data_IF_470283450985
#
_entry.id   IF_470283450985
#
_cell.length_a   1.000
_cell.length_b   1.000
_cell.length_c   1.000
_cell.angle_alpha   90.00
_cell.angle_beta   90.00
_cell.angle_gamma   90.00
#
_symmetry.space_group_name_H-M   'P 1'
#
loop_
_entity.id
_entity.type
_entity.pdbx_description
1 polymer ?
#
# COMPACT_ATOMS: atom_id res chain seq x y z
N UNK A 1 -11.86 7.49 -8.19
CA UNK A 1 -11.45 6.30 -8.54
C UNK A 1 -10.98 5.65 -6.77
N UNK A 2 -10.44 6.05 -5.66
CA UNK A 2 -10.37 5.01 -4.51
C UNK A 2 -10.98 5.13 -3.63
N UNK A 3 -12.57 5.93 -3.71
CA UNK A 3 -13.80 5.40 -3.55
C UNK A 3 -13.92 4.32 -3.81
N UNK A 4 -14.46 3.99 -4.69
CA UNK A 4 -14.54 2.67 -5.75
C UNK A 4 -13.89 1.43 -5.87
N UNK A 5 -12.04 1.54 -5.29
CA UNK A 5 -11.47 0.98 -5.01
C UNK A 5 -11.61 0.05 -3.48
N UNK A 6 -12.34 0.99 -2.92
CA UNK A 6 -12.25 0.74 -1.40
C UNK A 6 -14.32 0.17 -0.81
N UNK A 7 -14.70 0.21 -2.15
CA UNK A 7 -16.27 -0.11 -2.21
C UNK A 7 -16.89 0.56 -1.14
N UNK A 8 -16.64 1.32 -1.27
CA UNK A 8 -17.30 2.35 -0.26
C UNK A 8 -18.81 3.01 -1.39
N UNK A 9 -19.91 2.36 -0.76
CA UNK A 9 -21.30 3.21 -0.89
C UNK A 9 -22.02 4.26 -1.01
N UNK A 10 -21.46 5.02 -1.48
CA UNK A 10 -21.77 6.50 -1.84
C UNK A 10 -22.44 7.58 -0.91
N UNK A 11 -21.29 7.17 0.23
CA UNK A 11 -22.09 8.14 1.35
C UNK A 11 -21.04 9.26 1.80
N UNK A 12 -21.01 10.24 2.25
CA UNK A 12 -19.62 11.10 3.20
C UNK A 12 -19.41 10.47 4.51
N UNK A 13 -18.34 10.54 5.17
CA UNK A 13 -18.49 9.88 6.49
C UNK A 13 -19.39 10.57 7.59
N UNK A 14 -20.01 11.80 7.59
CA UNK A 14 -21.02 11.85 8.00
C UNK A 14 -21.93 10.61 8.33
N UNK A 15 -22.83 11.06 7.15
CA UNK A 15 -24.15 9.52 6.66
C UNK A 15 -23.54 8.46 6.86
N UNK A 16 -22.24 7.77 6.92
CA UNK A 16 -21.84 6.56 7.50
C UNK A 16 -21.67 6.67 8.94
N UNK A 17 -20.97 7.38 9.52
CA UNK A 17 -21.51 7.54 11.14
C UNK A 17 -22.90 6.85 11.57
N UNK A 18 -23.70 8.14 10.93
CA UNK A 18 -25.27 8.16 11.19
C UNK A 18 -25.70 6.70 11.34
N UNK A 19 -25.40 6.05 10.13
CA UNK A 19 -25.71 4.80 9.60
C UNK A 19 -25.15 3.60 10.35
N UNK A 20 -24.15 4.10 10.68
CA UNK A 20 -23.48 2.89 11.70
C UNK A 20 -24.05 2.91 12.98
N UNK A 21 -24.77 3.80 13.78
CA UNK A 21 -25.49 3.68 15.40
C UNK A 21 -27.13 3.95 14.85
N UNK A 22 -27.40 3.46 13.53
CA UNK A 22 -28.79 3.67 13.37
C UNK A 22 -29.21 2.08 12.68
N UNK A 23 -29.03 1.53 13.40
CA UNK A 23 -29.58 -0.04 13.24
C UNK A 23 -31.24 -0.01 12.46
N UNK A 24 -30.77 -1.26 11.48
CA UNK A 24 -32.30 -0.90 10.59
C UNK A 24 -33.64 -1.68 11.35
N UNK A 25 -33.14 -2.23 12.09
CA UNK A 25 -34.56 -2.72 13.32
C UNK A 25 -34.11 -2.63 14.79
N UNK A 26 -34.18 -1.32 14.84
CA UNK A 26 -34.34 -0.76 16.71
C UNK A 26 -34.85 -1.03 17.65
N UNK A 27 -36.41 -1.75 16.78
CA UNK A 27 -37.83 -2.09 17.84
C UNK A 27 -37.32 -3.25 18.44
N UNK A 28 -36.40 -4.33 17.15
CA UNK A 28 -36.47 -5.52 17.52
C UNK A 28 -34.98 -5.59 18.08
N UNK A 29 -34.27 -4.93 17.95
CA UNK A 29 -32.25 -4.91 18.81
C UNK A 29 -33.18 -4.25 19.94
N UNK A 30 -34.19 -3.11 20.47
CA UNK A 30 -34.55 -2.85 21.77
C UNK A 30 -35.16 -4.11 22.39
N UNK A 31 -35.79 -4.59 22.08
CA UNK A 31 -36.39 -5.80 22.43
C UNK A 31 -35.30 -6.78 23.35
N UNK A 32 -34.30 -7.16 21.76
CA UNK A 32 -33.29 -7.68 22.38
C UNK A 32 -32.42 -7.70 23.59
N UNK A 33 -32.23 -6.40 23.95
CA UNK A 33 -31.51 -5.95 24.44
C UNK A 33 -32.34 -5.94 25.92
N UNK A 34 -33.27 -5.22 25.86
CA UNK A 34 -34.47 -5.40 27.54
C UNK A 34 -34.38 -7.26 27.85
N UNK A 35 -34.27 -7.94 27.14
CA UNK A 35 -34.01 -9.58 27.84
C UNK A 35 -32.87 -9.88 27.74
N UNK A 36 -31.74 -9.18 27.41
CA UNK A 36 -30.36 -9.27 27.43
C UNK A 36 -30.05 -8.62 28.86
N UNK A 37 -30.34 -7.75 29.31
CA UNK A 37 -30.40 -6.32 30.30
C UNK A 37 -31.40 -7.41 31.73
N UNK A 38 -32.15 -7.75 31.80
CA UNK A 38 -33.06 -8.72 32.74
C UNK A 38 -32.35 -9.80 32.89
N UNK A 39 -32.13 -10.66 32.02
CA UNK A 39 -31.59 -12.37 31.92
C UNK A 39 -30.23 -12.33 31.24
N UNK A 40 -29.34 -11.95 31.64
CA UNK A 40 -28.38 -12.09 30.57
C UNK A 40 -27.62 -12.18 31.71
N UNK A 41 -25.57 -12.38 31.41
CA UNK A 41 -24.93 -12.53 32.66
C UNK A 41 -24.19 -11.10 32.80
N UNK A 42 -23.72 -11.13 33.95
CA UNK A 42 -23.51 -9.54 34.59
C UNK A 42 -22.99 -8.35 33.07
N UNK A 43 -21.86 -9.34 32.55
CA UNK A 43 -21.01 -8.47 31.53
C UNK A 43 -22.16 -7.86 30.55
N UNK A 44 -22.59 -8.99 29.76
CA UNK A 44 -23.80 -8.90 29.10
C UNK A 44 -24.91 -8.05 29.41
N UNK A 45 -25.67 -7.73 30.89
CA UNK A 45 -26.65 -6.72 31.28
C UNK A 45 -25.93 -5.50 31.62
N UNK A 46 -24.52 -5.62 31.88
CA UNK A 46 -23.87 -3.75 31.54
C UNK A 46 -24.19 -3.74 30.34
N UNK A 47 -23.90 -4.32 29.29
CA UNK A 47 -23.55 -3.94 27.53
C UNK A 47 -24.79 -3.08 27.12
N UNK A 48 -25.86 -4.33 27.79
CA UNK A 48 -27.56 -3.90 27.23
C UNK A 48 -27.94 -2.78 27.75
N UNK A 49 -27.60 -2.39 28.70
CA UNK A 49 -28.07 -1.28 29.34
C UNK A 49 -27.82 0.21 29.08
N UNK A 50 -26.19 -0.36 28.68
CA UNK A 50 -25.18 1.02 28.01
C UNK A 50 -26.06 1.35 26.73
N UNK A 51 -26.55 0.65 25.92
CA UNK A 51 -26.74 0.12 24.56
C UNK A 51 -28.40 0.22 24.65
N UNK A 52 -29.19 0.39 25.29
CA UNK A 52 -30.62 0.86 25.77
C UNK A 52 -30.34 2.12 25.81
N UNK A 53 -29.27 2.88 26.67
CA UNK A 53 -29.47 4.29 26.95
C UNK A 53 -29.21 4.63 25.25
N UNK A 54 -28.16 4.60 24.82
CA UNK A 54 -27.71 4.91 23.30
C UNK A 54 -29.04 4.96 22.49
N UNK A 55 -29.72 3.73 22.24
CA UNK A 55 -31.06 4.12 22.03
C UNK A 55 -32.23 4.90 22.43
N UNK A 56 -32.62 5.23 23.47
CA UNK A 56 -33.13 6.54 23.89
C UNK A 56 -33.05 7.84 23.42
N UNK A 57 -31.75 8.19 22.81
CA UNK A 57 -31.17 9.25 22.40
C UNK A 57 -31.28 9.27 21.11
N UNK A 58 -31.44 10.28 19.98
CA UNK A 58 -31.42 10.23 18.67
C UNK A 58 -30.56 9.81 18.17
N UNK A 59 -30.42 9.59 16.97
CA UNK A 59 -29.33 8.99 15.79
C UNK A 59 -28.01 9.76 16.08
N UNK A 60 -28.34 11.26 16.28
CA UNK A 60 -27.09 12.07 15.77
C UNK A 60 -26.63 12.53 16.99
N UNK A 61 -27.42 11.95 18.28
CA UNK A 61 -26.50 12.05 19.65
C UNK A 61 -26.10 10.52 20.01
N UNK A 62 -26.27 10.14 19.25
CA UNK A 62 -25.42 8.49 19.84
C UNK A 62 -24.09 8.12 19.49
N UNK A 63 -23.41 7.71 20.42
CA UNK A 63 -21.86 7.83 20.84
C UNK A 63 -21.47 6.38 19.83
N UNK A 64 -20.60 6.52 18.60
CA UNK A 64 -20.10 5.33 17.40
C UNK A 64 -19.29 4.90 18.70
N UNK A 65 -17.94 5.50 19.14
CA UNK A 65 -17.06 5.04 20.23
C UNK A 65 -17.81 3.69 21.18
N UNK A 66 -18.82 4.05 21.79
CA UNK A 66 -19.48 3.74 22.51
C UNK A 66 -20.23 1.94 21.80
N UNK A 67 -21.14 2.62 20.89
CA UNK A 67 -21.30 1.52 20.30
C UNK A 67 -20.58 0.32 19.41
N UNK A 68 -19.63 0.63 18.39
CA UNK A 68 -19.10 -0.29 18.44
C UNK A 68 -18.10 -1.35 19.48
N UNK A 69 -17.65 -0.50 20.64
CA UNK A 69 -17.03 -1.18 21.88
C UNK A 69 -18.06 -2.46 22.38
N UNK A 70 -19.39 -1.92 22.32
CA UNK A 70 -19.94 -2.97 22.71
C UNK A 70 -20.31 -4.24 21.46
N UNK A 71 -19.88 -3.92 20.91
CA UNK A 71 -20.40 -5.29 19.60
C UNK A 71 -18.99 -5.90 19.41
N UNK A 72 -18.04 -4.96 19.05
CA UNK A 72 -16.80 -5.53 18.47
C UNK A 72 -15.46 -6.07 19.88
N UNK A 73 -14.78 -6.64 19.39
CA UNK A 73 -13.38 -6.90 19.96
C UNK A 73 -12.33 -5.75 19.80
N UNK A 74 -10.99 -6.26 20.31
CA UNK A 74 -9.93 -5.03 20.18
C UNK A 74 -9.12 -5.14 18.80
N UNK A 75 -9.92 -6.77 18.35
CA UNK A 75 -9.19 -7.09 17.14
C UNK A 75 -10.55 -6.42 15.74
N UNK A 76 -11.39 -5.64 16.36
CA UNK A 76 -12.22 -5.14 15.22
C UNK A 76 -13.18 -6.21 14.40
N UNK A 77 -13.34 -7.64 15.55
CA UNK A 77 -13.91 -8.42 15.11
C UNK A 77 -15.76 -8.80 16.24
N UNK A 78 -16.45 -9.06 15.44
CA UNK A 78 -17.59 -9.42 16.43
C UNK A 78 -17.69 -10.09 17.78
N UNK A 79 -17.85 -9.65 18.54
CA UNK A 79 -17.62 -10.30 20.18
C UNK A 79 -18.66 -11.28 19.68
N UNK A 80 -18.39 -12.76 20.34
CA UNK A 80 -19.37 -13.90 20.20
C UNK A 80 -20.43 -14.00 21.66
N UNK A 81 -20.77 -14.79 20.92
CA UNK A 81 -22.62 -15.07 22.15
C UNK A 81 -21.67 -14.99 23.70
N UNK A 82 -20.63 -16.27 23.44
CA UNK A 82 -20.41 -15.97 24.87
C UNK A 82 -19.38 -15.37 25.55
N UNK A 83 -19.50 -14.02 24.65
CA UNK A 83 -18.33 -13.12 25.41
C UNK A 83 -19.19 -12.08 26.13
N UNK A 84 -20.16 -11.77 25.18
CA UNK A 84 -21.37 -11.13 24.99
C UNK A 84 -22.58 -11.42 26.12
N UNK A 85 -22.45 -12.72 26.71
CA UNK A 85 -23.07 -13.47 27.64
C UNK A 85 -24.73 -13.53 27.47
N UNK A 86 -25.00 -13.85 26.47
CA UNK A 86 -26.46 -14.60 25.71
C UNK A 86 -26.13 -15.73 25.22
N UNK A 87 -25.57 -16.60 25.14
CA UNK A 87 -25.22 -17.94 24.46
C UNK A 87 -26.33 -18.66 24.84
N UNK A 88 -26.66 -18.82 26.70
CA UNK A 88 -27.75 -20.13 26.59
C UNK A 88 -28.91 -19.46 26.91
N UNK A 89 -29.22 -18.07 26.86
CA UNK A 89 -30.44 -17.61 26.61
C UNK A 89 -30.66 -17.54 25.10
N UNK A 90 -30.34 -17.44 24.11
CA UNK A 90 -30.00 -17.29 22.62
C UNK A 90 -30.86 -18.94 22.32
N UNK A 91 -30.79 -19.70 22.95
CA UNK A 91 -31.38 -21.21 22.82
C UNK A 91 -32.31 -21.30 23.15
N UNK A 92 -33.04 -20.45 24.47
CA UNK A 92 -34.22 -20.38 24.95
C UNK A 92 -35.20 -19.57 24.38
N UNK A 93 -34.44 -18.45 23.97
CA UNK A 93 -35.55 -17.29 23.11
C UNK A 93 -35.20 -17.42 21.82
N UNK A 94 -36.11 -17.44 21.02
CA UNK A 94 -36.27 -17.47 19.65
C UNK A 94 -36.02 -16.21 19.02
N UNK A 95 -35.23 -15.96 17.68
CA UNK A 95 -34.59 -14.97 17.20
C UNK A 95 -33.61 -13.95 17.91
N UNK A 96 -33.73 -14.44 19.58
CA UNK A 96 -32.14 -13.38 20.18
C UNK A 96 -30.80 -13.13 19.51
N UNK A 97 -30.56 -14.81 19.20
CA UNK A 97 -28.94 -15.10 19.12
C UNK A 97 -29.35 -13.78 17.67
N UNK A 98 -30.08 -14.40 16.73
CA UNK A 98 -29.91 -13.91 15.29
C UNK A 98 -30.05 -12.39 15.18
N UNK A 99 -30.65 -11.53 15.72
CA UNK A 99 -31.10 -10.36 16.35
C UNK A 99 -29.39 -9.45 16.72
N UNK A 100 -29.14 -10.25 18.02
CA UNK A 100 -27.68 -9.73 18.46
C UNK A 100 -26.72 -9.84 17.47
N UNK A 101 -26.61 -11.16 16.99
CA UNK A 101 -25.67 -11.78 15.79
C UNK A 101 -25.52 -10.78 14.85
N UNK A 102 -26.73 -10.34 13.70
CA UNK A 102 -26.63 -9.43 12.97
C UNK A 102 -26.39 -8.06 12.95
N UNK A 103 -26.82 -7.83 14.09
CA UNK A 103 -25.97 -6.57 14.70
C UNK A 103 -24.72 -6.38 14.81
N UNK A 104 -24.13 -7.20 15.41
CA UNK A 104 -22.32 -7.54 15.71
C UNK A 104 -21.47 -7.87 14.40
N UNK A 105 -22.27 -7.94 13.28
CA UNK A 105 -22.06 -8.42 11.83
C UNK A 105 -22.21 -7.10 10.92
N UNK A 106 -23.15 -6.42 11.26
CA UNK A 106 -23.51 -4.95 10.69
C UNK A 106 -22.52 -3.78 11.61
N UNK A 107 -22.34 -4.40 12.59
CA UNK A 107 -21.81 -3.21 13.54
C UNK A 107 -19.76 -3.42 12.87
N UNK A 108 -19.42 -4.54 12.53
CA UNK A 108 -18.43 -5.16 12.32
C UNK A 108 -17.75 -4.33 10.57
N UNK A 109 -19.07 -4.41 9.79
CA UNK A 109 -19.16 -3.75 8.13
C UNK A 109 -18.69 -2.23 8.21
N UNK A 110 -19.91 -1.75 9.11
CA UNK A 110 -19.96 -0.05 9.53
C UNK A 110 -18.67 0.04 9.65
N UNK A 111 -17.87 -0.35 10.73
CA UNK A 111 -16.52 0.06 11.18
C UNK A 111 -15.82 -0.19 9.75
N UNK A 112 -15.55 -1.54 9.10
CA UNK A 112 -14.49 -1.67 7.97
C UNK A 112 -15.37 0.00 7.33
N UNK A 113 -15.95 0.06 6.52
CA UNK A 113 -16.52 1.07 5.35
C UNK A 113 -16.00 2.45 6.17
N UNK A 114 -16.10 2.56 7.83
CA UNK A 114 -16.10 4.03 8.07
C UNK A 114 -14.06 4.00 7.92
N UNK A 115 -13.40 3.06 8.04
CA UNK A 115 -12.09 3.32 8.16
C UNK A 115 -11.37 3.80 6.87
N UNK A 116 -12.09 2.53 5.71
CA UNK A 116 -11.86 2.44 4.36
C UNK A 116 -12.38 4.07 3.94
N UNK A 117 -13.28 5.07 4.56
CA UNK A 117 -13.88 6.62 4.12
C UNK A 117 -12.70 7.31 4.44
N UNK A 118 -12.70 7.42 5.96
CA UNK A 118 -11.56 8.24 6.26
C UNK A 118 -10.00 7.62 5.83
N UNK A 119 -9.58 6.79 5.32
CA UNK A 119 -8.67 6.41 4.52
C UNK A 119 -8.27 7.34 3.31
N UNK A 120 -9.49 7.13 2.29
CA UNK A 120 -10.11 7.93 1.40
C UNK A 120 -10.06 9.57 1.70
N UNK A 121 -10.15 9.71 2.48
CA UNK A 121 -10.14 11.35 2.78
C UNK A 121 -8.99 11.74 3.14
N UNK A 122 -7.78 11.05 4.07
CA UNK A 122 -6.59 11.18 4.34
C UNK A 122 -5.76 10.96 3.10
N UNK A 123 -5.94 10.40 2.43
CA UNK A 123 -5.02 10.43 1.28
C UNK A 123 -5.54 11.34 0.17
N UNK A 124 -6.68 11.71 0.21
CA UNK A 124 -6.82 12.95 -0.48
C UNK A 124 -6.81 14.16 -0.26
N UNK A 125 -6.42 14.68 1.03
CA UNK A 125 -5.87 15.96 1.83
C UNK A 125 -4.44 15.01 1.51
N UNK A 126 -3.95 14.74 1.58
CA UNK A 126 -1.95 14.26 1.35
C UNK A 126 -1.92 14.80 0.08
N UNK A 127 -2.73 13.65 -0.92
CA UNK A 127 -2.14 14.31 -2.31
C UNK A 127 -2.28 15.73 -2.56
N UNK A 128 -3.32 15.98 -2.24
CA UNK A 128 -3.80 17.56 -1.92
C UNK A 128 -2.83 18.81 -1.65
N UNK A 129 -2.19 18.36 -1.18
CA UNK A 129 -0.76 19.18 -0.25
C UNK A 129 0.00 18.41 -0.83
N UNK A 130 0.64 17.45 -1.21
CA UNK A 130 1.68 17.10 -1.48
C UNK A 130 2.41 17.29 -3.08
N UNK A 131 1.42 17.37 -4.08
CA UNK A 131 1.44 17.23 -5.69
C UNK A 131 1.66 19.02 -5.25
N UNK A 132 1.12 19.70 -4.88
CA UNK A 132 1.70 21.34 -5.45
C UNK A 132 3.06 21.94 -4.80
N UNK A 133 3.72 21.20 -3.28
CA UNK A 133 4.40 21.06 -2.86
C UNK A 133 5.95 20.34 -3.47
N UNK A 134 5.52 19.10 -4.70
CA UNK A 134 6.64 18.55 -4.82
C UNK A 134 6.97 19.73 -6.22
N UNK A 135 5.75 19.62 -6.91
CA UNK A 135 5.67 21.11 -8.15
C UNK A 135 6.59 21.99 -7.76
N UNK A 136 6.12 22.97 -6.62
CA UNK A 136 6.46 23.93 -6.58
C UNK A 136 8.57 23.87 -5.86
N UNK A 137 8.69 22.62 -5.58
CA UNK A 137 9.91 22.47 -5.14
C UNK A 137 11.19 22.50 -6.42
N UNK A 138 10.01 21.09 -7.63
CA UNK A 138 10.90 21.00 -8.84
C UNK A 138 11.34 22.46 -9.32
N UNK A 139 10.05 23.10 -9.38
CA UNK A 139 10.06 24.57 -10.13
C UNK A 139 11.49 25.91 -9.32
N UNK A 140 11.73 25.49 -8.05
CA UNK A 140 12.41 25.86 -7.29
C UNK A 140 13.54 25.44 -8.02
N UNK A 141 14.04 24.19 -7.75
CA UNK A 141 14.88 23.33 -8.37
C UNK A 141 15.83 23.74 -9.39
N UNK A 142 14.76 24.06 -10.60
CA UNK A 142 14.84 24.34 -11.92
C UNK A 142 15.43 26.25 -11.64
N UNK A 143 15.02 27.26 -11.50
CA UNK A 143 14.94 28.33 -11.50
C UNK A 143 16.58 28.38 -10.87
N UNK A 144 17.45 27.68 -9.91
CA UNK A 144 18.70 28.02 -9.53
C UNK A 144 19.55 26.99 -10.38
N UNK A 145 18.97 26.30 -11.34
CA UNK A 145 20.12 25.13 -12.19
C UNK A 145 20.68 24.31 -10.99
N UNK A 146 19.90 23.85 -10.19
CA UNK A 146 20.57 22.83 -8.95
C UNK A 146 19.92 21.17 -9.57
N UNK A 147 20.60 20.56 -9.36
CA UNK A 147 20.38 19.13 -9.34
C UNK A 147 20.60 18.29 -8.31
N UNK A 148 20.02 17.50 -7.52
CA UNK A 148 20.49 16.81 -6.51
C UNK A 148 20.55 15.06 -6.95
N UNK A 149 21.14 14.43 -6.00
CA UNK A 149 21.73 12.89 -6.47
C UNK A 149 20.86 12.01 -7.80
N UNK A 150 19.30 12.20 -6.45
CA UNK A 150 18.33 11.05 -7.80
C UNK A 150 18.04 11.75 -8.83
N UNK A 151 18.28 13.17 -9.01
CA UNK A 151 18.40 13.84 -10.47
C UNK A 151 19.03 13.18 -11.18
N UNK A 152 20.31 13.52 -10.81
CA UNK A 152 21.38 12.95 -11.19
C UNK A 152 21.22 11.84 -12.13
N UNK A 153 20.84 10.53 -11.42
CA UNK A 153 20.87 9.19 -11.33
C UNK A 153 19.47 9.34 -12.96
N UNK A 154 18.47 10.24 -12.30
CA UNK A 154 16.97 9.68 -13.36
C UNK A 154 17.23 10.56 -14.73
N UNK A 155 17.87 11.58 -14.72
CA UNK A 155 18.31 12.62 -15.92
C UNK A 155 19.14 11.82 -16.51
N UNK A 156 20.32 10.87 -16.12
CA UNK A 156 20.76 10.23 -16.73
C UNK A 156 20.47 9.03 -17.37
N UNK A 157 20.05 8.42 -16.78
CA UNK A 157 18.94 6.80 -17.24
C UNK A 157 18.29 8.00 -18.50
N UNK A 158 17.72 8.98 -18.27
CA UNK A 158 16.35 9.65 -19.56
C UNK A 158 17.43 9.81 -20.60
N UNK A 159 18.32 10.47 -20.54
CA UNK A 159 19.20 10.97 -21.35
C UNK A 159 20.25 9.72 -22.21
N UNK A 160 19.97 8.68 -21.72
CA UNK A 160 20.85 7.76 -22.53
C UNK A 160 19.78 6.39 -23.14
N UNK A 161 18.24 6.79 -22.77
CA UNK A 161 17.55 5.92 -23.44
C UNK A 161 16.75 7.25 -25.03
N UNK A 162 16.89 8.56 -24.64
CA UNK A 162 17.00 9.44 -25.65
C UNK A 162 17.24 9.31 -26.97
N UNK A 163 16.57 9.14 -28.18
CA UNK A 163 17.19 8.66 -29.53
C UNK A 163 18.49 10.06 -30.38
N UNK A 164 18.96 10.72 -29.16
CA UNK A 164 19.83 11.58 -29.48
C UNK A 164 20.88 11.33 -28.63
N UNK A 165 21.00 10.48 -27.72
CA UNK A 165 21.94 9.89 -26.98
C UNK A 165 23.15 8.61 -28.09
N UNK A 166 22.51 8.35 -29.37
CA UNK A 166 23.32 7.82 -30.32
C UNK A 166 24.60 8.25 -30.41
N UNK A 167 24.60 9.67 -30.54
CA UNK A 167 26.00 10.82 -30.30
C UNK A 167 26.94 10.70 -29.29
N UNK A 168 26.27 10.51 -27.86
CA UNK A 168 26.82 10.99 -26.51
C UNK A 168 27.24 9.17 -26.28
N UNK A 169 26.63 8.21 -26.66
CA UNK A 169 27.03 6.87 -26.73
C UNK A 169 28.52 6.43 -27.79
N UNK A 170 27.97 7.07 -28.97
CA UNK A 170 29.25 7.24 -29.63
C UNK A 170 30.33 7.59 -29.69
N UNK A 171 30.61 8.75 -28.81
CA UNK A 171 31.55 9.56 -28.01
C UNK A 171 32.53 8.91 -26.83
N UNK A 172 31.44 8.07 -26.22
CA UNK A 172 31.85 7.13 -24.89
C UNK A 172 32.37 5.87 -25.75
N UNK A 173 31.90 5.08 -26.79
CA UNK A 173 31.92 4.04 -27.45
C UNK A 173 33.66 3.32 -27.89
N UNK A 174 34.06 4.76 -28.32
CA UNK A 174 35.61 5.05 -28.84
C UNK A 174 36.63 4.94 -27.26
N UNK A 175 35.76 4.74 -26.08
CA UNK A 175 36.79 4.95 -24.82
C UNK A 175 36.38 4.14 -23.64
N UNK A 176 35.19 2.98 -23.77
CA UNK A 176 34.83 1.94 -23.22
C UNK A 176 34.50 0.97 -23.41
N UNK A 177 35.58 0.13 -23.07
CA UNK A 177 35.93 -1.14 -23.05
C UNK A 177 35.88 -2.32 -22.49
N UNK A 178 35.70 -1.98 -20.79
CA UNK A 178 35.34 -2.46 -19.87
C UNK A 178 34.07 -2.02 -18.53
N UNK A 179 33.17 -2.41 -18.06
CA UNK A 179 32.68 -1.66 -17.02
C UNK A 179 32.13 -2.45 -15.97
N UNK A 180 32.87 -1.96 -14.96
CA UNK A 180 33.32 -2.75 -13.43
C UNK A 180 32.31 -2.16 -12.72
N UNK A 181 30.98 -3.24 -11.61
CA UNK A 181 30.47 -2.73 -10.89
C UNK A 181 30.66 -3.68 -9.78
N UNK A 182 31.03 -2.63 -8.49
CA UNK A 182 31.18 -3.81 -7.50
C UNK A 182 30.12 -2.92 -6.32
N UNK A 183 29.70 -4.11 -5.15
CA UNK A 183 28.64 -3.98 -4.58
C UNK A 183 27.33 -3.99 -4.99
N UNK A 184 26.66 -4.33 -6.10
CA UNK A 184 25.64 -4.25 -7.31
C UNK A 184 24.81 -4.82 -6.23
N UNK A 185 25.00 -5.45 -5.03
CA UNK A 185 23.39 -5.76 -4.01
C UNK A 185 22.66 -4.26 -3.73
N UNK A 186 23.20 -3.46 -3.61
CA UNK A 186 23.18 -1.94 -3.32
C UNK A 186 22.68 -0.94 -4.17
N UNK A 187 22.68 -1.42 -5.46
CA UNK A 187 22.27 -0.56 -7.10
C UNK A 187 20.89 -0.63 -6.84
N UNK A 188 20.80 0.61 -7.28
CA UNK A 188 19.25 0.45 -7.73
C UNK A 188 18.96 -0.01 -8.59
N UNK A 189 17.21 0.40 -9.17
CA UNK A 189 16.67 -0.32 -10.73
C UNK A 189 16.87 0.63 -11.75
N UNK A 190 17.25 2.27 -11.67
CA UNK A 190 17.50 2.90 -12.20
C UNK A 190 19.05 3.13 -12.84
N UNK A 191 19.95 2.90 -12.14
CA UNK A 191 21.24 2.71 -11.68
C UNK A 191 21.64 1.49 -12.87
N UNK A 192 20.90 0.34 -12.29
CA UNK A 192 20.74 -0.53 -13.14
C UNK A 192 20.53 -0.38 -14.83
N UNK A 193 19.84 -0.01 -15.08
CA UNK A 193 19.25 1.13 -16.31
C UNK A 193 20.54 1.53 -16.77
N UNK A 194 20.70 2.59 -16.19
CA UNK A 194 22.02 3.48 -17.18
C UNK A 194 22.87 2.41 -17.53
N UNK A 195 23.90 1.60 -16.41
CA UNK A 195 24.66 0.34 -16.76
C UNK A 195 24.58 -0.22 -18.09
N UNK A 196 22.96 -0.70 -18.18
CA UNK A 196 22.74 -1.39 -18.90
C UNK A 196 22.44 -0.53 -20.40
N UNK A 197 22.13 0.82 -20.45
CA UNK A 197 22.17 1.60 -21.58
C UNK A 197 23.31 2.09 -22.10
N UNK A 198 24.71 1.84 -21.32
CA UNK A 198 26.02 2.28 -21.56
C UNK A 198 26.46 1.29 -21.96
N UNK A 199 26.19 -0.11 -21.87
CA UNK A 199 26.73 -1.51 -22.45
C UNK A 199 25.88 -2.24 -23.59
N UNK A 200 24.62 -1.22 -24.03
CA UNK A 200 23.76 -1.95 -25.05
C UNK A 200 24.71 -2.17 -26.35
N UNK A 201 25.39 -1.44 -26.86
CA UNK A 201 26.10 -1.61 -27.95
C UNK A 201 27.32 -2.18 -27.85
N UNK A 202 27.55 -2.73 -26.94
CA UNK A 202 28.83 -3.85 -26.44
C UNK A 202 28.58 -5.29 -26.90
N UNK A 203 27.24 -5.58 -27.28
CA UNK A 203 27.21 -6.83 -27.59
C UNK A 203 26.35 -6.95 -29.12
N UNK A 204 26.29 -5.81 -29.56
CA UNK A 204 25.50 -5.45 -30.81
C UNK A 204 26.52 -5.42 -32.12
N UNK A 205 26.44 -6.32 -32.96
CA UNK A 205 27.00 -6.28 -34.84
C UNK A 205 27.80 -7.73 -33.97
N UNK A 206 27.48 -8.70 -35.10
CA UNK A 206 28.65 -9.58 -35.00
C UNK A 206 29.64 -9.06 -36.31
N UNK A 207 31.06 -8.75 -35.67
CA UNK A 207 32.11 -8.58 -36.51
C UNK A 207 32.95 -7.34 -36.50
N UNK A 208 32.26 -6.36 -35.86
CA UNK A 208 33.40 -4.95 -35.79
C UNK A 208 34.34 -4.85 -34.89
N UNK A 209 34.47 -5.82 -34.01
CA UNK A 209 35.16 -5.18 -32.72
C UNK A 209 37.33 -6.22 -32.57
N UNK A 210 37.95 -6.09 -32.65
CA UNK A 210 38.85 -6.58 -32.47
C UNK A 210 39.10 -7.82 -31.63
N UNK A 211 38.89 -9.20 -32.40
CA UNK A 211 39.15 -10.06 -31.63
C UNK A 211 40.29 -9.85 -29.83
N UNK A 212 41.20 -9.20 -30.14
CA UNK A 212 42.37 -8.86 -29.40
C UNK A 212 41.96 -8.39 -28.27
N UNK A 213 40.51 -7.46 -28.25
CA UNK A 213 39.99 -6.29 -27.35
C UNK A 213 38.39 -6.58 -26.96
N UNK A 214 38.21 -8.05 -26.00
CA UNK A 214 36.71 -7.91 -26.23
C UNK A 214 36.13 -7.23 -25.04
N UNK A 215 34.91 -6.28 -25.26
CA UNK A 215 34.55 -5.72 -24.43
C UNK A 215 33.79 -6.37 -23.45
N UNK A 216 33.41 -5.79 -22.51
CA UNK A 216 33.00 -6.59 -20.94
C UNK A 216 32.27 -5.80 -20.29
N UNK A 217 31.70 -6.79 -19.32
CA UNK A 217 30.75 -6.30 -17.88
C UNK A 217 30.93 -7.28 -17.27
N UNK A 218 31.66 -6.76 -16.06
CA UNK A 218 31.82 -7.42 -15.14
C UNK A 218 31.30 -6.47 -13.38
N UNK A 219 30.39 -7.66 -12.77
CA UNK A 219 29.39 -7.06 -11.45
C UNK A 219 29.56 -8.19 -10.33
N UNK A 220 30.02 -7.91 -9.15
CA UNK A 220 30.35 -8.59 -8.26
C UNK A 220 29.44 -7.80 -7.00
N UNK A 221 28.75 -8.72 -5.95
CA UNK A 221 28.22 -8.06 -4.86
C UNK A 221 27.82 -9.25 -4.87
N UNK A 222 27.00 -9.43 -3.00
CA UNK A 222 26.54 -10.28 -1.99
C UNK A 222 25.30 -10.25 -1.81
N UNK A 223 24.23 -10.13 -1.96
CA UNK A 223 22.95 -10.66 -2.00
C UNK A 223 22.46 -10.59 -0.49
N UNK A 224 23.22 -11.11 0.77
CA UNK A 224 22.92 -11.35 1.89
C UNK A 224 23.55 -10.02 2.81
N UNK A 225 23.86 -9.09 2.02
CA UNK A 225 25.07 -8.18 2.89
C UNK A 225 23.98 -7.10 2.53
N UNK A 226 22.96 -7.12 1.44
CA UNK A 226 22.20 -5.83 0.99
C UNK A 226 21.35 -5.02 2.06
N UNK A 227 21.68 -4.17 2.62
CA UNK A 227 21.28 -2.92 3.70
C UNK A 227 21.08 -1.82 3.21
N UNK A 228 21.10 -1.34 2.11
CA UNK A 228 20.23 0.08 1.25
C UNK A 228 19.21 0.16 1.19
N UNK A 229 18.48 -0.93 1.43
CA UNK A 229 17.05 -0.75 1.22
C UNK A 229 16.28 0.51 1.29
N UNK A 230 16.49 0.86 1.96
CA UNK A 230 16.21 2.52 2.69
C UNK A 230 16.56 4.04 1.61
N UNK A 231 17.34 3.47 0.77
CA UNK A 231 17.81 4.66 -0.11
C UNK A 231 17.56 3.97 -1.66
N UNK A 232 16.24 2.91 -1.65
CA UNK A 232 16.05 2.35 -3.17
C UNK A 232 17.04 1.24 -3.56
N UNK A 233 18.00 -0.28 -3.31
CA UNK A 233 18.76 -0.80 -3.46
C UNK A 233 17.66 -1.75 -3.83
N UNK A 234 17.84 -1.91 -5.07
CA UNK A 234 16.76 -3.46 -5.74
C UNK A 234 17.90 -4.49 -5.94
N UNK A 235 17.89 -5.44 -4.52
CA UNK A 235 18.62 -7.29 -4.62
C UNK A 235 18.34 -7.56 -6.07
N UNK A 236 16.73 -8.03 -5.79
CA UNK A 236 16.40 -8.54 -7.48
C UNK A 236 16.77 -8.32 -8.21
N UNK A 237 17.05 -6.86 -8.37
CA UNK A 237 17.11 -6.32 -10.30
C UNK A 237 18.92 -7.05 -10.60
N UNK A 238 19.73 -6.88 -9.31
CA UNK A 238 20.92 -7.79 -10.07
C UNK A 238 20.55 -9.08 -10.87
N UNK A 239 19.61 -9.72 -10.06
CA UNK A 239 19.11 -11.28 -10.56
C UNK A 239 18.53 -10.68 -12.65
N UNK A 240 17.70 -10.32 -12.70
CA UNK A 240 17.23 -9.42 -14.37
C UNK A 240 17.65 -9.27 -14.71
N UNK A 241 19.37 -8.46 -14.53
CA UNK A 241 20.17 -7.75 -14.96
C UNK A 241 21.20 -8.85 -15.57
N UNK A 242 21.60 -9.76 -14.57
CA UNK A 242 22.73 -10.64 -14.99
C UNK A 242 21.82 -11.88 -15.97
N UNK A 243 20.82 -12.31 -15.81
CA UNK A 243 19.74 -12.58 -16.86
C UNK A 243 20.18 -12.00 -18.69
N UNK A 244 19.39 -10.44 -18.21
CA UNK A 244 19.64 -9.81 -19.31
C UNK A 244 21.19 -9.73 -20.04
N UNK A 245 22.22 -9.69 -19.56
CA UNK A 245 23.53 -9.57 -19.81
C UNK A 245 23.57 -11.17 -20.23
N UNK A 246 23.52 -12.19 -19.66
CA UNK A 246 23.88 -13.46 -20.45
C UNK A 246 22.90 -13.47 -21.85
N UNK A 247 21.60 -13.61 -21.98
CA UNK A 247 21.05 -13.04 -23.06
C UNK A 247 21.86 -11.97 -24.11
N UNK A 248 22.49 -10.95 -23.60
CA UNK A 248 22.93 -10.12 -25.12
C UNK A 248 24.20 -11.22 -25.12
N UNK A 249 25.11 -11.73 -24.38
CA UNK A 249 26.43 -11.86 -24.33
C UNK A 249 26.24 -13.26 -25.19
N UNK A 250 24.94 -14.01 -25.22
CA UNK A 250 24.98 -15.46 -25.87
C UNK A 250 24.38 -14.88 -27.48
N UNK A 251 23.71 -13.89 -27.14
CA UNK A 251 22.84 -13.43 -28.47
C UNK A 251 24.19 -13.44 -29.79
N UNK A 252 25.48 -12.37 -28.95
CA UNK A 252 26.65 -11.92 -29.62
C UNK A 252 27.04 -13.69 -30.17
N UNK A 253 27.14 -14.31 -29.10
CA UNK A 253 28.03 -15.57 -30.21
C UNK A 253 29.60 -15.86 -29.30
N UNK A 254 29.35 -14.93 -28.16
CA UNK A 254 31.06 -14.76 -27.11
C UNK A 254 30.79 -15.82 -26.12
N UNK A 255 29.43 -16.87 -25.85
CA UNK A 255 29.24 -17.54 -24.86
C UNK A 255 28.48 -18.56 -25.41
#
# INVERSE_FOLDING_TARGET
ALGRALELAGGDLASLRLSAVSPPDADGLRAALMVLSEKGAEGGRRIALELLDQLALPPQARDWPVWRKAWLTEKMQPKKPRTLGYEALGRKIDGLADTLGMEAERVASAHAALCGAEAVRLTGLLLAIGEPALAAHGLAKQARGAVEFDDLIARTRDLLEEPGAAWVLFKLDGGLDHVLLDEVQDTSDLQWQIAGALTADFFAGAGQHDAASPRTVFAVGDFKQSIFGFQGAAPEAFRDWRERFEQRVTGAGLL
#
